data_IF_459633393218
#
_entry.id   IF_459633393218
#
_cell.length_a   1.000
_cell.length_b   1.000
_cell.length_c   1.000
_cell.angle_alpha   90.00
_cell.angle_beta   90.00
_cell.angle_gamma   90.00
#
_symmetry.space_group_name_H-M   'P 1'
#
loop_
_entity.id
_entity.type
_entity.pdbx_description
1 polymer ?
#
# COMPACT_ATOMS: atom_id res chain seq x y z
N UNK A 1 4.42 -3.33 -3.86
CA UNK A 1 4.35 -2.68 -2.52
C UNK A 1 3.61 -3.40 -1.58
N UNK A 2 4.17 -3.02 -0.32
CA UNK A 2 3.30 -3.21 0.93
C UNK A 2 3.99 -2.69 2.24
N UNK A 3 3.27 -2.66 3.44
CA UNK A 3 3.67 -2.44 4.56
C UNK A 3 4.69 -3.35 4.86
N UNK A 4 6.21 -2.44 5.64
CA UNK A 4 7.67 -3.15 6.57
C UNK A 4 6.52 -4.41 7.24
N UNK A 5 5.58 -3.95 8.19
CA UNK A 5 4.57 -4.15 9.73
C UNK A 5 3.77 -5.88 9.01
N UNK A 6 3.77 -6.14 7.34
CA UNK A 6 3.34 -6.90 7.16
C UNK A 6 3.74 -8.00 6.36
N UNK A 7 5.22 -7.43 5.71
CA UNK A 7 6.55 -8.41 5.34
C UNK A 7 7.13 -7.20 5.66
N UNK A 8 8.04 -8.04 7.03
CA UNK A 8 8.98 -7.93 7.87
C UNK A 8 10.33 -7.93 7.10
N UNK A 9 11.49 -7.90 8.04
CA UNK A 9 12.89 -8.17 7.24
C UNK A 9 13.06 -9.42 7.86
N UNK A 10 12.67 -10.05 9.17
CA UNK A 10 12.71 -11.60 9.32
C UNK A 10 12.06 -12.51 8.71
N UNK A 11 10.97 -11.90 7.81
CA UNK A 11 10.48 -12.61 7.00
C UNK A 11 10.97 -12.63 5.38
N UNK A 12 11.56 -12.02 5.24
CA UNK A 12 12.26 -11.65 3.92
C UNK A 12 13.90 -12.58 4.52
N UNK A 13 14.30 -12.25 5.31
CA UNK A 13 15.32 -13.10 5.97
C UNK A 13 14.97 -14.78 6.19
N UNK A 14 14.30 -15.02 6.65
CA UNK A 14 14.05 -16.54 6.24
C UNK A 14 13.66 -17.13 5.28
N UNK A 15 13.79 -16.56 3.93
CA UNK A 15 13.44 -16.91 2.26
C UNK A 15 12.21 -17.71 2.03
N UNK A 16 11.28 -17.21 2.84
CA UNK A 16 9.53 -18.19 2.77
C UNK A 16 8.78 -17.85 1.48
N UNK A 17 8.26 -18.88 1.22
CA UNK A 17 7.60 -18.35 0.59
C UNK A 17 6.09 -17.72 0.32
N UNK A 18 5.95 -16.56 -0.06
CA UNK A 18 4.62 -16.05 0.37
C UNK A 18 3.37 -16.10 -0.63
N UNK A 19 2.58 -16.27 -0.36
CA UNK A 19 1.29 -16.73 -1.55
C UNK A 19 0.57 -14.93 -1.82
N UNK A 20 0.56 -14.85 -2.80
CA UNK A 20 0.13 -13.38 -3.34
C UNK A 20 -1.31 -13.83 -4.05
N UNK A 21 -2.64 -12.93 -3.99
CA UNK A 21 -3.34 -13.21 -4.78
C UNK A 21 -3.82 -12.24 -5.55
N UNK A 22 -3.37 -12.12 -7.19
CA UNK A 22 -4.06 -11.24 -7.97
C UNK A 22 -5.30 -11.80 -8.77
N UNK A 23 -6.13 -10.38 -9.04
CA UNK A 23 -6.83 -10.62 -9.98
C UNK A 23 -8.23 -10.86 -9.20
N UNK A 24 -9.38 -11.02 -9.84
CA UNK A 24 -10.90 -11.46 -9.86
C UNK A 24 -10.55 -12.99 -9.52
N UNK A 25 -10.06 -12.88 -10.51
CA UNK A 25 -9.30 -14.78 -10.67
C UNK A 25 -8.98 -15.55 -9.59
N UNK A 26 -9.13 -17.01 -8.89
CA UNK A 26 -8.69 -17.25 -8.31
C UNK A 26 -6.89 -17.55 -8.26
N UNK A 27 -6.60 -16.95 -8.75
CA UNK A 27 -4.90 -16.83 -9.20
C UNK A 27 -4.06 -16.69 -7.99
N UNK A 28 -3.41 -17.88 -7.70
CA UNK A 28 -2.55 -17.23 -6.54
C UNK A 28 -0.91 -17.55 -7.59
N UNK A 29 -0.06 -16.97 -6.81
CA UNK A 29 1.13 -17.10 -7.35
C UNK A 29 2.01 -16.61 -6.06
N UNK A 30 3.05 -17.83 -6.29
CA UNK A 30 3.91 -17.86 -4.87
C UNK A 30 5.49 -17.26 -5.20
N UNK A 31 5.46 -15.99 -4.35
CA UNK A 31 6.60 -15.34 -4.25
C UNK A 31 7.77 -15.64 -3.56
N UNK A 32 8.76 -16.26 -3.86
CA UNK A 32 9.85 -16.32 -3.06
C UNK A 32 10.78 -15.25 -2.46
N UNK A 33 10.87 -15.12 -1.49
CA UNK A 33 11.55 -13.67 -0.89
C UNK A 33 13.05 -14.08 -0.83
N UNK A 34 13.47 -14.88 -1.33
CA UNK A 34 15.21 -14.89 -1.71
C UNK A 34 15.80 -14.03 -2.18
N UNK A 35 16.66 -12.55 -1.62
CA UNK A 35 16.80 -11.75 -2.20
C UNK A 35 18.10 -11.72 -3.06
N UNK A 36 18.78 -13.12 -3.28
CA UNK A 36 19.39 -13.41 -4.78
C UNK A 36 18.75 -14.06 -6.05
N UNK A 37 17.39 -13.97 -5.58
CA UNK A 37 16.53 -14.53 -6.71
C UNK A 37 15.82 -12.95 -7.08
N UNK A 38 15.64 -11.74 -6.22
CA UNK A 38 15.20 -11.11 -6.57
C UNK A 38 15.19 -9.32 -5.48
N UNK A 39 15.45 -8.19 -6.46
CA UNK A 39 15.54 -7.18 -5.57
C UNK A 39 13.94 -7.53 -4.71
N UNK A 40 14.37 -6.95 -3.16
CA UNK A 40 13.47 -6.47 -2.12
C UNK A 40 14.52 -5.85 -1.71
N UNK A 41 13.74 -4.20 -1.48
CA UNK A 41 13.78 -3.00 -0.82
C UNK A 41 12.87 -2.90 0.65
N UNK A 42 13.25 -2.44 1.94
CA UNK A 42 12.64 -2.04 2.73
C UNK A 42 12.84 -1.00 3.75
N UNK A 43 12.23 -0.42 4.28
CA UNK A 43 12.53 0.47 5.03
C UNK A 43 11.44 0.77 6.26
N UNK A 44 11.92 0.26 7.34
CA UNK A 44 10.79 0.39 8.96
C UNK A 44 10.73 1.12 9.33
N UNK A 45 11.18 2.51 9.47
CA UNK A 45 10.94 3.74 9.87
C UNK A 45 9.97 4.65 8.97
N UNK A 46 10.25 4.41 7.61
CA UNK A 46 9.06 4.25 6.67
C UNK A 46 7.90 3.63 6.87
N UNK A 47 7.99 2.51 6.78
CA UNK A 47 6.77 1.38 6.85
C UNK A 47 6.81 0.56 5.64
N UNK A 48 7.33 0.84 4.75
CA UNK A 48 7.44 0.02 3.41
C UNK A 48 8.33 -1.07 3.04
N UNK A 49 7.58 -1.92 2.16
CA UNK A 49 8.40 -3.34 1.75
C UNK A 49 8.17 -3.36 -0.13
N UNK A 50 8.71 -3.27 -0.79
CA UNK A 50 8.74 -3.08 -2.10
C UNK A 50 9.82 -4.67 -2.62
N UNK A 51 9.09 -5.49 -3.43
CA UNK A 51 9.39 -6.97 -3.95
C UNK A 51 8.96 -6.43 -5.42
N UNK A 52 10.30 -6.67 -6.02
CA UNK A 52 10.18 -7.19 -7.62
C UNK A 52 9.35 -8.43 -8.11
N UNK A 53 8.38 -8.80 -8.78
CA UNK A 53 7.95 -9.56 -9.01
C UNK A 53 7.79 -10.45 -10.85
N UNK A 54 8.98 -9.57 -11.20
CA UNK A 54 8.94 -9.57 -12.84
C UNK A 54 8.11 -10.03 -13.25
N UNK A 55 8.61 -11.10 -13.83
CA UNK A 55 7.24 -11.78 -14.89
C UNK A 55 6.22 -12.52 -14.30
N UNK A 56 6.23 -12.52 -13.23
CA UNK A 56 5.50 -13.79 -12.39
C UNK A 56 3.88 -13.40 -12.51
N UNK A 57 3.89 -12.00 -12.74
CA UNK A 57 2.49 -11.65 -12.63
C UNK A 57 2.60 -10.91 -14.38
N UNK A 58 2.24 -11.64 -14.96
CA UNK A 58 1.42 -11.14 -16.47
C UNK A 58 0.19 -10.13 -16.48
N UNK A 59 0.71 -8.88 -15.90
CA UNK A 59 -0.55 -7.69 -15.69
C UNK A 59 -0.29 -6.61 -16.82
N UNK A 60 -1.66 -6.56 -16.88
CA UNK A 60 -2.18 -5.50 -18.15
C UNK A 60 -2.05 -4.05 -17.80
N UNK A 61 -2.87 -3.95 -16.69
CA UNK A 61 -2.84 -2.52 -16.38
C UNK A 61 -1.83 -2.27 -14.94
N UNK A 62 -1.20 -1.26 -14.49
CA UNK A 62 -0.27 -1.14 -13.63
C UNK A 62 -0.93 0.53 -13.27
N UNK A 63 -0.70 0.53 -11.60
CA UNK A 63 -0.75 2.02 -11.26
C UNK A 63 0.66 2.66 -11.37
N UNK A 64 0.38 3.81 -11.99
CA UNK A 64 1.33 5.17 -11.40
C UNK A 64 1.71 6.19 -10.16
N UNK A 65 3.07 5.58 -9.98
CA UNK A 65 3.26 7.05 -8.89
C UNK A 65 2.61 8.24 -9.67
N UNK A 66 2.15 8.92 -8.88
CA UNK A 66 2.07 10.38 -8.36
C UNK A 66 3.62 11.05 -8.17
N UNK A 67 4.12 11.44 -8.98
CA UNK A 67 5.85 12.69 -8.67
C UNK A 67 5.46 13.77 -8.73
N UNK A 68 4.72 14.29 -8.74
CA UNK A 68 4.96 15.92 -8.94
C UNK A 68 4.52 16.52 -7.74
N UNK A 69 4.90 17.59 -7.72
CA UNK A 69 5.02 18.37 -5.93
C UNK A 69 3.36 18.88 -6.57
N UNK A 70 2.62 18.08 -5.77
CA UNK A 70 1.06 19.33 -5.71
C UNK A 70 0.42 19.13 -4.49
N UNK A 71 0.02 20.20 -3.82
CA UNK A 71 -0.70 20.25 -2.93
C UNK A 71 -1.82 19.53 -2.68
N UNK A 72 -1.87 18.46 -1.89
CA UNK A 72 -2.72 17.18 -1.33
C UNK A 72 -3.77 17.58 -0.33
N UNK A 73 -4.08 18.95 0.06
CA UNK A 73 -4.77 19.42 0.74
C UNK A 73 -5.89 19.16 0.43
N UNK A 74 -7.37 18.64 0.91
CA UNK A 74 -8.64 18.87 0.32
C UNK A 74 -8.90 17.49 -0.70
N UNK A 75 -7.97 17.58 -1.30
CA UNK A 75 -7.97 16.62 -3.04
C UNK A 75 -8.82 15.06 -2.45
N UNK A 76 -9.45 14.67 -3.16
CA UNK A 76 -10.30 13.61 -3.21
C UNK A 76 -9.28 12.44 -3.26
N UNK A 77 -9.92 11.65 -2.98
CA UNK A 77 -8.98 10.00 -2.81
C UNK A 77 -9.76 8.98 -2.67
N UNK A 78 -9.80 7.07 -3.30
CA UNK A 78 -9.97 6.58 -2.85
C UNK A 78 -8.94 5.84 -2.67
N UNK A 79 -9.54 4.66 -2.26
CA UNK A 79 -8.53 3.23 -1.55
C UNK A 79 -9.46 1.93 -1.63
N UNK A 80 -9.13 1.52 -2.93
CA UNK A 80 -9.28 -0.43 -3.14
C UNK A 80 -8.57 -1.16 -1.92
N UNK A 81 -9.05 -1.67 -1.42
CA UNK A 81 -8.69 -2.58 -0.05
C UNK A 81 -9.83 -3.81 -0.17
N UNK A 82 -8.92 -4.39 0.63
CA UNK A 82 -9.56 -5.96 1.36
C UNK A 82 -9.90 -5.76 2.92
N UNK A 83 -10.51 -5.13 3.41
CA UNK A 83 -10.88 -5.07 5.05
C UNK A 83 -11.26 -6.43 5.14
N UNK A 84 -10.62 -7.14 6.32
CA UNK A 84 -10.79 -8.19 7.26
C UNK A 84 -10.34 -9.18 6.73
N UNK A 85 -9.80 -9.03 5.20
CA UNK A 85 -9.81 -10.63 4.05
C UNK A 85 -10.56 -11.05 3.39
N UNK A 86 -11.53 -9.52 3.53
CA UNK A 86 -13.17 -9.53 3.22
C UNK A 86 -12.29 -9.93 1.31
N UNK A 87 -13.88 -9.17 0.79
CA UNK A 87 -14.32 -8.86 -1.20
C UNK A 87 -13.09 -7.42 -1.03
N UNK A 88 -12.91 -7.28 -2.05
CA UNK A 88 -12.33 -6.18 -2.43
C UNK A 88 -13.74 -5.07 -2.29
N UNK A 89 -13.29 -3.71 -1.75
CA UNK A 89 -13.98 -2.74 -1.25
C UNK A 89 -13.27 -1.37 -1.33
N UNK A 90 -14.18 -0.55 -2.13
CA UNK A 90 -13.25 0.86 -2.23
C UNK A 90 -14.25 2.08 -1.07
N UNK A 91 -13.15 2.49 -0.62
CA UNK A 91 -13.36 3.74 0.48
C UNK A 91 -13.09 5.01 -0.21
N UNK A 92 -13.99 5.97 0.00
CA UNK A 92 -13.69 7.54 -0.41
C UNK A 92 -13.42 8.31 0.66
N UNK A 93 -12.70 9.25 0.31
CA UNK A 93 -12.47 10.47 1.32
C UNK A 93 -11.48 11.61 0.51
N UNK A 94 -11.08 12.38 1.64
CA UNK A 94 -10.10 13.50 1.13
C UNK A 94 -9.36 13.82 2.09
N UNK A 95 -8.21 14.15 1.62
CA UNK A 95 -6.59 14.11 2.04
C UNK A 95 -6.68 15.52 3.06
N UNK A 96 -6.39 15.47 4.50
CA UNK A 96 -7.07 16.64 5.45
C UNK A 96 -5.71 17.33 6.27
N UNK A 97 -4.42 16.44 6.05
CA UNK A 97 -3.17 17.07 6.36
C UNK A 97 -2.07 16.02 5.57
N UNK A 98 -1.20 16.86 5.65
CA UNK A 98 -0.28 17.02 5.12
C UNK A 98 1.26 17.02 6.41
N UNK A 99 1.53 15.99 7.03
CA UNK A 99 2.77 15.93 8.27
C UNK A 99 4.38 15.17 7.31
N UNK A 100 4.84 16.29 6.58
CA UNK A 100 6.17 16.22 5.92
C UNK A 100 7.16 15.79 6.69
N UNK A 101 7.52 16.22 7.89
CA UNK A 101 8.22 15.50 8.83
C UNK A 101 8.47 14.22 8.96
N UNK A 102 7.25 13.55 9.42
CA UNK A 102 6.73 12.04 9.37
C UNK A 102 6.45 11.69 7.80
N UNK A 103 6.74 12.33 6.95
CA UNK A 103 6.48 12.10 5.57
C UNK A 103 5.16 10.83 5.47
N UNK A 104 4.34 11.36 6.36
CA UNK A 104 2.57 10.78 6.44
C UNK A 104 1.41 12.30 5.66
N UNK A 105 0.37 11.32 5.25
CA UNK A 105 -0.61 11.87 5.14
C UNK A 105 -1.84 11.68 5.60
N UNK A 106 -2.79 12.47 6.31
CA UNK A 106 -3.78 12.17 7.22
C UNK A 106 -5.18 12.54 6.08
N UNK A 107 -6.51 11.31 6.01
CA UNK A 107 -7.27 11.36 5.19
C UNK A 107 -8.42 10.87 6.21
N UNK A 108 -9.76 11.09 5.91
CA UNK A 108 -10.62 10.37 6.40
C UNK A 108 -11.42 9.72 5.71
N UNK A 109 -11.10 9.39 4.73
CA UNK A 109 -11.36 7.84 4.16
C UNK A 109 -11.50 6.48 4.92
N UNK A 110 -12.73 5.46 5.05
CA UNK A 110 -13.07 4.92 5.70
C UNK A 110 -12.14 3.63 5.39
N UNK A 111 -11.17 3.03 6.78
CA UNK A 111 -10.38 1.88 6.29
C UNK A 111 -10.61 0.65 7.90
N UNK A 112 -10.05 -0.59 7.44
CA UNK A 112 -10.48 -1.42 9.15
C UNK A 112 -8.89 -2.63 8.73
N UNK A 113 -8.88 -3.20 9.54
CA UNK A 113 -7.88 -4.06 9.71
C UNK A 113 -7.67 -4.96 8.41
N UNK A 114 -6.72 -5.46 7.74
CA UNK A 114 -6.25 -5.83 6.69
C UNK A 114 -6.12 -4.90 5.46
N UNK A 115 -6.66 -3.73 5.52
CA UNK A 115 -6.21 -2.66 4.43
C UNK A 115 -4.63 -2.30 4.94
N UNK A 116 -3.96 -2.60 6.04
CA UNK A 116 -1.99 -2.08 5.44
C UNK A 116 -1.84 -2.74 3.93
N UNK A 117 -0.56 -1.54 3.24
CA UNK A 117 -0.17 -1.59 2.27
C UNK A 117 -1.27 -1.49 0.97
N UNK A 118 -2.68 -1.10 1.02
CA UNK A 118 -3.76 -0.48 0.19
C UNK A 118 -3.09 0.57 -0.48
N UNK A 119 -3.18 0.72 -1.86
CA UNK A 119 -2.75 2.11 -2.19
C UNK A 119 -3.65 3.19 -2.18
N UNK A 120 -3.39 4.75 -2.06
CA UNK A 120 -4.11 5.50 -2.01
C UNK A 120 -3.87 6.48 -3.17
N UNK A 121 -5.03 6.25 -3.78
CA UNK A 121 -5.39 7.25 -5.25
C UNK A 121 -5.82 8.32 -5.26
N UNK A 122 -5.68 9.50 -5.92
CA UNK A 122 -6.31 11.00 -5.98
C UNK A 122 -7.40 10.42 -7.34
N UNK A 123 -8.56 10.32 -6.60
CA UNK A 123 -9.44 10.66 -7.43
C UNK A 123 -9.57 11.07 -9.02
N UNK A 124 -9.23 12.00 -9.43
CA UNK A 124 -9.05 12.80 -10.67
C UNK A 124 -7.88 12.05 -11.79
N UNK A 125 -6.86 11.62 -11.11
CA UNK A 125 -5.80 11.04 -12.41
C UNK A 125 -5.60 9.72 -12.07
N UNK A 126 -6.09 8.82 -10.73
CA UNK A 126 -5.57 7.58 -10.93
C UNK A 126 -4.32 7.87 -10.06
N UNK A 127 -3.85 8.20 -9.95
CA UNK A 127 -2.46 8.01 -9.18
C UNK A 127 -1.99 7.40 -8.16
N UNK A 128 -0.96 6.86 -7.77
CA UNK A 128 -0.87 6.57 -6.44
C UNK A 128 -0.02 7.80 -5.78
N UNK A 129 -0.27 8.26 -4.70
CA UNK A 129 0.65 9.17 -3.75
C UNK A 129 0.64 8.72 -2.18
N UNK A 130 0.75 7.55 -2.02
CA UNK A 130 1.12 6.54 -1.08
C UNK A 130 0.41 5.20 -0.38
N UNK A 131 0.74 4.71 0.66
CA UNK A 131 0.34 3.32 0.85
C UNK A 131 -0.56 3.92 2.33
N UNK A 132 -1.86 3.17 2.75
CA UNK A 132 -2.23 3.06 3.70
C UNK A 132 -1.15 2.08 5.09
N UNK A 133 -0.81 2.86 5.77
CA UNK A 133 0.00 2.50 6.86
C UNK A 133 -1.20 2.05 7.86
N UNK A 134 -1.36 2.83 8.50
CA UNK A 134 -2.55 2.38 10.00
C UNK A 134 -3.47 3.40 10.52
N UNK A 135 -4.78 2.98 11.36
CA UNK A 135 -5.33 4.32 11.78
C UNK A 135 -4.77 4.92 12.92
N UNK A 136 -5.27 6.23 12.93
CA UNK A 136 -4.52 6.89 14.40
C UNK A 136 -5.62 6.92 15.87
N UNK A 137 -5.44 6.24 16.23
CA UNK A 137 -6.21 5.79 17.66
C UNK A 137 -6.55 7.42 18.48
N UNK A 138 -5.49 7.77 18.57
CA UNK A 138 -6.18 9.39 19.37
C UNK A 138 -7.04 9.76 18.84
N UNK A 139 -6.83 9.88 17.51
CA UNK A 139 -7.91 11.19 17.15
C UNK A 139 -9.26 10.56 15.98
N UNK A 140 -9.32 9.24 15.66
CA UNK A 140 -9.78 7.96 14.61
C UNK A 140 -9.75 8.62 13.14
N UNK A 141 -8.66 9.48 13.41
CA UNK A 141 -8.40 9.82 12.00
C UNK A 141 -7.23 8.64 11.06
N UNK A 142 -6.45 8.93 10.30
CA UNK A 142 -5.95 7.77 9.47
C UNK A 142 -4.59 8.30 8.99
N UNK A 143 -3.82 7.52 9.06
CA UNK A 143 -1.99 7.79 8.86
C UNK A 143 -1.67 7.38 7.80
N UNK A 144 -0.96 7.98 6.72
CA UNK A 144 -0.40 7.32 5.40
C UNK A 144 1.13 7.52 5.32
N UNK A 145 2.02 7.15 4.75
CA UNK A 145 3.10 7.30 4.15
C UNK A 145 3.16 7.73 2.81
N UNK A 146 3.75 8.68 2.43
CA UNK A 146 4.07 9.34 1.48
C UNK A 146 5.79 8.50 0.75
#
# INVERSE_FOLDING_TARGET
>A
MTNHHVITKELVDSKKMINVKYNYENNWVQINLDTNERSIKYDPTLDFTIIDIGDLIKQKYFLFLNINNIDYINQKIYIPQYPEGNKLSVSEGKIIKINIEDNELVYDASTKSGSSGSPILLKDTKKIIGIHKKRNTKTGKKIMEN
#
